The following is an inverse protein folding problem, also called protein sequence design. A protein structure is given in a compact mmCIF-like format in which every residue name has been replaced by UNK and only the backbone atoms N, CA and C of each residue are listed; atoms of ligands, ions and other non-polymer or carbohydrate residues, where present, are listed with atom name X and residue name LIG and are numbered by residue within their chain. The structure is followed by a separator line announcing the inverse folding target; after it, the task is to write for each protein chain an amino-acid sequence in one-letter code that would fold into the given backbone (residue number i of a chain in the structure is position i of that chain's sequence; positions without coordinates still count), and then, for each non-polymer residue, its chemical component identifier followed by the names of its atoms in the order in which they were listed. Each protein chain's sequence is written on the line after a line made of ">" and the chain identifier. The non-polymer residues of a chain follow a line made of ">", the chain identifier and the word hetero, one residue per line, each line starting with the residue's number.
data_IF_213085392581
#
_entry.id   IF_213085392581
#
_cell.length_a   1.000
_cell.length_b   1.000
_cell.length_c   1.000
_cell.angle_alpha   90.00
_cell.angle_beta   90.00
_cell.angle_gamma   90.00
#
_symmetry.space_group_name_H-M   'P 1'
#
loop_
_entity.id
_entity.type
_entity.pdbx_description
1 polymer ?
#
# COMPACT_ATOMS: atom_id res chain seq x y z
N UNK A 1 -24.97 -6.29 14.48
CA UNK A 1 -25.54 -6.38 12.87
C UNK A 1 -25.59 -7.80 12.63
N UNK A 2 -26.83 -8.67 11.97
CA UNK A 2 -26.59 -9.54 11.67
C UNK A 2 -27.11 -10.01 10.73
N UNK A 3 -26.84 -10.25 9.58
CA UNK A 3 -26.81 -10.02 8.15
C UNK A 3 -27.42 -11.38 7.55
N UNK A 4 -28.74 -11.27 7.25
CA UNK A 4 -30.02 -12.12 6.53
C UNK A 4 -29.02 -13.13 5.15
N UNK A 5 -29.26 -14.51 5.51
CA UNK A 5 -28.72 -15.34 4.42
C UNK A 5 -28.97 -14.38 2.63
N UNK A 6 -27.55 -14.66 2.01
CA UNK A 6 -28.07 -13.72 0.83
C UNK A 6 -28.04 -12.24 0.61
N UNK A 7 -27.96 -11.64 1.60
CA UNK A 7 -27.49 -10.52 1.86
C UNK A 7 -25.83 -10.33 1.48
N UNK A 8 -26.27 -9.05 0.37
CA UNK A 8 -24.07 -8.39 0.03
C UNK A 8 -24.59 -6.93 0.53
N UNK A 9 -23.24 -7.09 1.84
CA UNK A 9 -22.77 -6.42 2.46
C UNK A 9 -21.54 -5.91 2.06
N UNK A 10 -21.34 -4.45 1.53
CA UNK A 10 -20.02 -4.06 1.48
C UNK A 10 -19.14 -3.72 2.92
N UNK A 11 -17.84 -4.07 3.51
CA UNK A 11 -17.62 -3.79 4.08
C UNK A 11 -17.67 -2.36 4.61
N UNK A 12 -17.36 -1.36 3.30
CA UNK A 12 -16.85 -0.29 3.90
C UNK A 12 -18.00 0.64 3.58
N UNK A 13 -19.12 0.29 3.90
CA UNK A 13 -20.21 0.63 4.68
C UNK A 13 -20.49 0.63 6.04
N UNK A 14 -19.70 -0.13 6.44
CA UNK A 14 -19.95 -0.70 8.37
C UNK A 14 -18.68 -0.28 9.12
N UNK A 15 -16.96 -0.55 8.08
CA UNK A 15 -16.36 -0.58 8.79
C UNK A 15 -15.40 0.73 8.13
N UNK A 16 -14.97 1.57 8.75
CA UNK A 16 -14.13 3.07 8.44
C UNK A 16 -12.84 2.19 7.52
N UNK A 17 -12.09 2.51 6.19
CA UNK A 17 -11.27 2.61 5.82
C UNK A 17 -10.44 3.88 6.01
N UNK A 18 -9.88 4.32 7.18
CA UNK A 18 -9.13 5.27 7.59
C UNK A 18 -7.66 5.65 6.50
N UNK A 19 -6.79 4.70 6.58
CA UNK A 19 -5.38 4.43 6.70
C UNK A 19 -4.89 4.52 4.98
N UNK A 20 -4.29 4.91 4.57
CA UNK A 20 -3.82 4.77 3.02
C UNK A 20 -2.47 3.75 3.07
N UNK A 21 -2.61 2.74 2.17
CA UNK A 21 -1.89 1.64 2.69
C UNK A 21 -0.84 2.04 1.54
N UNK A 22 0.47 1.84 1.37
CA UNK A 22 1.71 1.80 0.36
C UNK A 22 2.54 0.39 0.51
N UNK A 23 2.57 -0.26 -0.46
CA UNK A 23 3.47 -1.65 -0.54
C UNK A 23 4.71 -0.86 -1.74
N UNK A 24 5.38 -1.64 -0.81
CA UNK A 24 7.30 -1.72 -1.48
C UNK A 24 7.86 -2.86 -1.55
N UNK A 25 9.07 -2.61 -2.12
CA UNK A 25 10.24 -3.61 -1.85
C UNK A 25 11.14 -2.64 -1.29
N UNK A 26 11.60 -3.12 -0.23
CA UNK A 26 12.50 -2.35 0.77
C UNK A 26 14.15 -2.52 -0.02
N UNK A 27 14.40 -3.99 -0.59
CA UNK A 27 15.54 -4.16 -1.11
C UNK A 27 15.36 -2.86 -2.34
N UNK A 28 14.97 -2.16 -2.90
CA UNK A 28 14.73 -1.31 -3.84
C UNK A 28 14.92 -0.09 -3.60
N UNK A 29 16.16 0.71 -3.35
CA UNK A 29 16.19 1.95 -3.02
C UNK A 29 15.26 3.35 -3.48
N UNK A 30 15.35 2.60 -4.92
CA UNK A 30 14.43 4.00 -5.65
C UNK A 30 12.84 4.43 -4.90
N UNK A 31 12.71 2.54 -4.84
CA UNK A 31 10.67 2.45 -3.94
C UNK A 31 11.00 3.20 -2.76
N UNK A 32 12.00 3.12 -1.71
CA UNK A 32 12.79 3.54 -0.46
C UNK A 32 12.56 5.29 -0.35
N UNK A 33 12.85 5.88 -1.55
CA UNK A 33 12.99 7.01 -1.79
C UNK A 33 11.73 7.69 -2.30
N UNK A 34 11.37 6.96 -3.07
CA UNK A 34 9.41 6.82 -3.53
C UNK A 34 8.73 7.38 -2.19
N UNK A 35 9.15 6.18 -1.15
CA UNK A 35 7.65 6.26 -0.05
C UNK A 35 8.33 7.65 0.75
N UNK A 36 9.73 8.12 0.64
CA UNK A 36 9.82 9.10 1.91
C UNK A 36 9.25 10.18 0.94
N UNK A 37 9.13 10.38 -0.18
CA UNK A 37 8.27 11.59 -1.08
C UNK A 37 7.38 12.00 -0.74
N UNK A 38 6.15 10.26 -0.33
CA UNK A 38 4.81 10.49 -0.17
C UNK A 38 3.89 11.63 1.05
N UNK A 39 3.24 12.06 0.60
CA UNK A 39 2.35 12.98 1.45
C UNK A 39 0.98 12.41 1.43
N UNK A 40 0.93 11.22 2.25
CA UNK A 40 -0.76 10.43 2.69
C UNK A 40 -1.82 12.06 2.62
N UNK A 41 -2.83 11.76 1.66
CA UNK A 41 -3.97 12.48 2.69
C UNK A 41 -4.92 12.22 3.71
N UNK A 42 -4.61 10.72 4.34
CA UNK A 42 -5.43 10.80 5.08
C UNK A 42 -4.74 10.79 6.69
N UNK A 43 -5.09 10.44 7.74
CA UNK A 43 -4.29 10.74 9.24
C UNK A 43 -3.45 9.71 9.16
N UNK A 44 -3.95 8.68 8.65
CA UNK A 44 -2.36 7.59 9.47
C UNK A 44 -2.33 6.67 8.06
N UNK A 45 -0.76 6.22 7.39
CA UNK A 45 -0.54 5.44 6.59
C UNK A 45 0.02 4.30 7.31
N UNK A 46 -0.04 2.78 6.36
CA UNK A 46 0.87 1.94 6.83
C UNK A 46 1.99 1.43 5.48
N UNK A 47 3.60 1.92 5.64
CA UNK A 47 4.21 1.06 5.30
C UNK A 47 4.63 -0.96 4.77
N UNK A 48 3.77 -1.31 3.84
CA UNK A 48 3.71 -2.79 4.19
C UNK A 48 4.74 -2.98 2.85
N UNK A 49 5.89 -3.30 3.42
CA UNK A 49 7.07 -4.60 2.42
C UNK A 49 6.41 -5.45 1.89
N UNK A 50 6.43 -5.70 0.60
CA UNK A 50 6.80 -7.15 -0.19
C UNK A 50 7.34 -7.94 -0.44
N UNK A 51 8.71 -7.03 0.18
CA UNK A 51 10.33 -7.78 -0.23
C UNK A 51 11.07 -7.12 0.48
N UNK A 52 12.34 -7.40 1.27
CA UNK A 52 13.10 -7.04 1.80
C UNK A 52 13.53 -6.62 3.45
N UNK A 53 14.65 -6.34 3.75
CA UNK A 53 15.01 -6.70 4.80
C UNK A 53 13.88 -5.23 6.35
N UNK A 54 13.33 -5.81 7.23
CA UNK A 54 12.25 -5.00 7.97
C UNK A 54 13.36 -4.24 8.82
N UNK A 55 14.51 -4.37 9.52
CA UNK A 55 14.95 -3.28 9.75
C UNK A 55 15.83 -2.31 9.05
N UNK A 56 16.05 -2.63 8.33
CA UNK A 56 16.58 -1.80 7.63
C UNK A 56 15.61 -0.58 6.74
N UNK A 57 14.10 -1.19 6.26
CA UNK A 57 13.45 -0.28 6.13
C UNK A 57 12.95 0.74 7.25
N UNK A 58 12.47 -0.09 8.61
CA UNK A 58 12.28 0.62 9.66
C UNK A 58 13.72 2.07 10.05
N UNK A 59 15.26 1.32 9.60
CA UNK A 59 16.08 3.08 9.88
C UNK A 59 15.85 3.85 9.26
N UNK A 60 15.42 3.23 7.50
CA UNK A 60 15.55 3.77 6.36
C UNK A 60 14.12 5.20 6.43
N UNK A 61 12.84 4.44 6.83
CA UNK A 61 11.73 5.39 7.09
C UNK A 61 11.39 5.63 8.56
N UNK A 62 11.92 5.45 9.46
CA UNK A 62 11.20 6.35 10.68
C UNK A 62 9.85 6.03 11.02
N UNK A 63 9.31 4.85 10.33
CA UNK A 63 7.69 4.71 10.56
C UNK A 63 7.45 3.12 10.48
N UNK A 64 5.70 2.97 11.23
CA UNK A 64 5.79 1.62 11.41
C UNK A 64 5.41 0.98 10.25
N UNK A 65 6.46 0.03 10.31
CA UNK A 65 6.53 -0.79 9.13
C UNK A 65 5.88 -2.26 9.01
N UNK A 66 5.05 -2.71 8.35
CA UNK A 66 4.60 -3.87 8.07
C UNK A 66 4.80 -4.94 7.03
N UNK A 67 5.00 -6.07 6.79
CA UNK A 67 4.91 -7.15 5.93
C UNK A 67 3.92 -8.05 5.86
N UNK A 68 3.54 -8.09 4.19
CA UNK A 68 2.96 -9.05 3.24
C UNK A 68 3.70 -10.42 2.92
N UNK A 69 3.58 -10.89 4.66
CA UNK A 69 3.66 -11.91 4.74
C UNK A 69 3.05 -12.84 3.70
N UNK A 70 3.41 -14.34 3.34
CA UNK A 70 2.75 -14.87 2.22
C UNK A 70 2.30 -14.31 0.42
N UNK A 71 2.17 -12.65 0.87
CA UNK A 71 1.63 -12.20 -0.22
C UNK A 71 0.38 -11.80 -0.56
N UNK A 72 -0.36 -12.23 0.79
CA UNK A 72 -1.83 -12.34 1.15
C UNK A 72 -2.34 -10.92 0.71
N UNK A 73 -2.10 -10.22 1.63
CA UNK A 73 -2.41 -8.32 0.72
C UNK A 73 -2.62 -8.34 -0.51
N UNK A 74 -1.51 -8.53 -1.00
CA UNK A 74 -0.82 -8.60 -2.15
C UNK A 74 -1.85 -8.76 -3.48
N UNK A 75 -2.06 -10.25 -3.41
CA UNK A 75 -3.33 -10.82 -3.76
C UNK A 75 -4.76 -10.32 -3.42
N UNK A 76 -5.19 -10.48 -2.66
CA UNK A 76 -6.63 -9.31 -2.38
C UNK A 76 -6.64 -8.46 -2.65
N UNK A 77 -5.76 -7.14 -2.82
CA UNK A 77 -5.81 -5.84 -3.84
C UNK A 77 -5.47 -6.15 -5.32
N UNK A 78 -4.95 -7.46 -5.54
CA UNK A 78 -4.39 -7.41 -6.97
C UNK A 78 -3.65 -6.87 -7.64
N UNK A 79 -2.77 -6.95 -6.88
CA UNK A 79 -1.23 -5.47 -7.28
C UNK A 79 -0.73 -6.00 -8.30
N UNK A 80 -0.71 -5.34 -9.68
CA UNK A 80 0.10 -5.73 -10.49
C UNK A 80 1.68 -5.73 -10.69
N UNK A 81 1.96 -4.26 -10.01
CA UNK A 81 3.26 -3.71 -9.49
C UNK A 81 2.94 -3.50 -8.49
N UNK A 82 4.64 -3.10 -8.54
CA UNK A 82 5.04 -1.86 -7.10
C UNK A 82 6.27 -0.94 -7.43
N UNK A 83 5.91 0.01 -6.79
CA UNK A 83 5.64 0.49 -5.36
C UNK A 83 3.97 0.72 -5.77
N UNK A 84 3.22 0.38 -4.92
CA UNK A 84 1.45 0.34 -4.64
C UNK A 84 1.56 1.32 -4.04
N UNK A 85 -0.18 2.04 -4.18
CA UNK A 85 -0.88 2.57 -3.25
C UNK A 85 -1.94 2.63 -3.23
N UNK A 86 -3.21 1.93 -2.02
CA UNK A 86 -4.25 1.34 -2.16
C UNK A 86 -5.01 2.41 -1.06
N UNK A 87 -6.32 3.29 -1.63
CA UNK A 87 -6.97 4.46 -1.09
C UNK A 87 -8.07 4.21 -1.25
N UNK A 88 -9.29 4.44 -0.41
CA UNK A 88 -10.89 4.89 -0.01
C UNK A 88 -10.70 5.44 -1.82
N UNK A 89 -11.90 4.76 -3.18
CA UNK A 89 -12.19 5.73 -4.13
C UNK A 89 -13.01 6.71 -3.55
N UNK A 90 -12.89 7.86 -4.23
CA UNK A 90 -14.29 9.18 -4.31
C UNK A 90 -15.42 8.74 -3.88
N UNK A 91 -15.98 7.91 -4.73
CA UNK A 91 -17.14 6.96 -4.32
C UNK A 91 -17.45 6.21 -3.01
N UNK A 92 -16.47 6.41 -2.22
CA UNK A 92 -16.20 5.20 -0.72
C UNK A 92 -17.16 4.14 -0.94
N UNK A 93 -17.25 3.50 -1.99
CA UNK A 93 -17.50 2.13 -1.83
C UNK A 93 -16.56 0.85 -2.66
N UNK A 94 -15.53 1.76 -3.16
CA UNK A 94 -14.23 0.55 -3.69
C UNK A 94 -12.72 1.04 -3.12
N UNK A 95 -11.96 -0.11 -3.22
CA UNK A 95 -10.94 0.19 -2.81
C UNK A 95 -10.09 0.61 -3.99
N UNK A 96 -9.31 1.38 -4.33
CA UNK A 96 -8.20 2.09 -5.54
C UNK A 96 -7.05 1.74 -5.42
N UNK A 97 -6.55 0.97 -6.45
CA UNK A 97 -5.03 0.65 -6.11
C UNK A 97 -4.42 1.47 -7.45
N UNK A 98 -3.10 2.15 -7.36
CA UNK A 98 -2.49 2.74 -8.23
C UNK A 98 -1.64 2.01 -7.95
N UNK A 99 -0.70 1.97 -8.95
CA UNK A 99 0.57 1.60 -9.69
C UNK A 99 1.83 2.26 -10.07
N UNK A 100 3.10 2.33 -9.96
CA UNK A 100 3.85 3.62 -9.89
C UNK A 100 4.98 3.18 -10.77
N UNK A 101 5.21 3.62 -11.94
CA UNK A 101 6.61 3.17 -12.54
C UNK A 101 7.80 4.11 -12.16
N UNK A 102 8.62 3.80 -11.94
CA UNK A 102 10.02 4.37 -10.85
C UNK A 102 10.74 3.70 -12.12
N UNK A 103 11.73 4.86 -12.38
CA UNK A 103 13.14 4.88 -13.82
C UNK A 103 13.82 3.89 -12.94
N UNK A 104 14.10 2.53 -14.07
CA UNK A 104 15.42 1.81 -13.81
C UNK A 104 16.56 2.45 -13.06
N UNK A 105 17.49 2.12 -12.66
CA UNK A 105 18.54 2.00 -12.33
C UNK A 105 19.64 2.63 -14.28
N UNK A 106 19.41 3.67 -13.91
CA UNK A 106 20.00 3.95 -15.93
C UNK A 106 19.49 5.07 -16.17
N UNK A 107 18.45 5.52 -16.02
CA UNK A 107 17.23 6.36 -16.90
C UNK A 107 17.53 7.98 -15.96
N UNK A 108 18.13 8.12 -15.15
CA UNK A 108 18.91 9.34 -14.52
C UNK A 108 19.89 10.80 -14.92
N UNK A 109 19.68 10.39 -16.66
CA UNK A 109 20.55 10.86 -16.91
C UNK A 109 20.29 11.59 -18.12
N UNK A 110 19.55 12.64 -18.43
CA UNK A 110 19.32 13.38 -19.75
C UNK A 110 18.80 14.52 -19.13
#
# INVERSE_FOLDING_TARGET
>A
MFARKGQVINPLDTVPFTDTLYFIDADNPQQLSWMKAQKPGTLTYRVILVNGDIREAIKALDTRIYFDQDGTLSRKFELKAIPARVTLSEDRRRLRVDTFALPGPGEAHE
#
